data_IF_895932697825
#
_entry.id   IF_895932697825
#
_cell.length_a   1.000
_cell.length_b   1.000
_cell.length_c   1.000
_cell.angle_alpha   90.00
_cell.angle_beta   90.00
_cell.angle_gamma   90.00
#
_symmetry.space_group_name_H-M   'P 1'
#
loop_
_entity.id
_entity.type
_entity.pdbx_description
1 polymer ?
#
# COMPACT_ATOMS: atom_id res chain seq x y z
N UNK A 1 -6.15 19.92 -22.99
CA UNK A 1 -6.22 18.38 -23.27
C UNK A 1 -6.53 18.58 -21.69
N UNK A 2 -7.46 18.26 -20.92
CA UNK A 2 -7.77 17.95 -19.30
C UNK A 2 -7.02 16.74 -19.55
N UNK A 3 -6.53 16.29 -18.47
CA UNK A 3 -5.95 14.79 -18.48
C UNK A 3 -7.24 14.57 -16.85
N UNK A 4 -8.25 13.53 -17.85
CA UNK A 4 -8.90 13.21 -16.53
C UNK A 4 -8.50 12.15 -15.63
N UNK A 5 -7.82 12.64 -14.29
CA UNK A 5 -7.49 11.70 -13.35
C UNK A 5 -8.39 11.02 -12.93
N UNK A 6 -8.35 9.61 -13.05
CA UNK A 6 -9.00 8.35 -12.68
C UNK A 6 -8.20 7.89 -12.12
N UNK A 7 -8.26 7.90 -10.54
CA UNK A 7 -7.77 7.11 -9.69
C UNK A 7 -8.36 5.50 -9.19
N UNK A 8 -7.51 4.38 -9.25
CA UNK A 8 -8.13 3.14 -8.66
C UNK A 8 -9.06 3.04 -8.17
N UNK A 9 -8.84 3.88 -6.79
CA UNK A 9 -9.99 3.81 -6.04
C UNK A 9 -10.83 4.98 -6.84
N UNK A 10 -12.09 4.38 -6.19
CA UNK A 10 -13.32 5.84 -6.57
C UNK A 10 -13.89 5.94 -5.25
N UNK A 11 -14.07 4.94 -4.47
CA UNK A 11 -14.67 5.02 -3.02
C UNK A 11 -13.45 3.94 -2.45
N UNK A 12 -13.30 4.46 -0.81
CA UNK A 12 -12.79 3.80 0.24
C UNK A 12 -13.78 3.58 0.93
N UNK A 13 -13.34 2.25 1.83
CA UNK A 13 -14.25 1.82 2.97
C UNK A 13 -13.71 2.05 4.50
N UNK A 14 -14.09 2.25 5.38
CA UNK A 14 -13.70 2.46 6.74
C UNK A 14 -13.03 0.84 7.35
N UNK A 15 -13.60 0.04 7.22
CA UNK A 15 -13.09 -0.87 7.99
C UNK A 15 -12.96 -2.08 6.75
N UNK A 16 -12.20 -3.36 7.53
CA UNK A 16 -12.77 -4.92 6.29
C UNK A 16 -12.02 -5.85 7.89
N UNK A 17 -12.19 -6.86 7.83
CA UNK A 17 -11.83 -8.35 8.59
C UNK A 17 -10.08 -8.22 8.57
N UNK A 18 -9.16 -7.73 9.47
CA UNK A 18 -7.89 -8.41 8.73
C UNK A 18 -7.61 -9.07 8.72
N UNK A 19 -8.24 -10.36 9.70
CA UNK A 19 -7.81 -11.60 9.43
C UNK A 19 -8.49 -12.55 7.65
N UNK A 20 -9.10 -11.84 7.00
CA UNK A 20 -9.61 -11.47 5.80
C UNK A 20 -8.46 -11.31 4.92
N UNK A 21 -7.82 -10.28 4.81
CA UNK A 21 -6.76 -9.34 4.45
C UNK A 21 -5.23 -10.38 4.07
N UNK A 22 -5.55 -10.70 2.96
CA UNK A 22 -4.13 -11.63 2.20
C UNK A 22 -2.98 -10.77 1.95
N UNK A 23 -3.40 -9.79 0.69
CA UNK A 23 -2.22 -8.52 0.86
C UNK A 23 -2.84 -7.42 0.81
N UNK A 24 -1.78 -6.44 0.60
CA UNK A 24 -1.52 -5.08 1.37
C UNK A 24 -0.86 -4.03 -0.10
N UNK A 25 -1.46 -3.49 -1.21
CA UNK A 25 -0.90 -2.75 -1.56
C UNK A 25 -0.86 -1.08 -1.72
N UNK A 26 0.26 -0.61 -1.59
CA UNK A 26 -0.17 1.16 -1.37
C UNK A 26 0.85 2.03 -2.75
N UNK A 27 -0.23 2.60 -2.85
CA UNK A 27 0.15 3.32 -4.29
C UNK A 27 0.46 4.57 -4.03
N UNK A 28 1.51 4.92 -4.27
CA UNK A 28 2.14 6.71 -4.29
C UNK A 28 0.84 7.29 -5.09
N UNK A 29 0.99 8.56 -4.78
CA UNK A 29 0.28 9.30 -5.88
C UNK A 29 1.27 9.48 -7.02
N UNK A 30 0.31 10.17 -8.55
CA UNK A 30 0.99 9.22 -9.54
C UNK A 30 0.39 10.68 -10.68
N UNK A 31 0.81 10.79 -11.76
CA UNK A 31 0.64 12.25 -12.64
C UNK A 31 -1.16 12.14 -13.09
N UNK A 32 -1.26 10.87 -12.51
CA UNK A 32 -2.55 10.90 -13.44
C UNK A 32 -3.78 10.34 -11.90
N UNK A 33 -3.27 10.45 -10.97
CA UNK A 33 -4.15 10.05 -9.39
C UNK A 33 -2.92 11.04 -8.29
N UNK A 34 -3.37 12.29 -7.99
CA UNK A 34 -2.98 12.82 -6.56
C UNK A 34 -3.49 12.52 -5.83
N UNK A 35 -3.63 10.90 -5.40
CA UNK A 35 -4.60 10.65 -4.00
C UNK A 35 -3.42 9.46 -3.41
N UNK A 36 -3.05 9.54 -2.45
CA UNK A 36 -2.46 7.89 -1.98
C UNK A 36 -3.33 6.90 -1.52
N UNK A 37 -3.69 5.66 -2.42
CA UNK A 37 -4.29 4.83 -2.37
C UNK A 37 -4.21 3.52 -1.92
N UNK A 38 -5.11 3.22 -0.82
CA UNK A 38 -4.61 1.91 0.04
C UNK A 38 -5.41 0.27 -0.14
N UNK A 39 -5.15 -0.24 -1.09
CA UNK A 39 -5.79 -1.89 -1.53
C UNK A 39 -5.45 -3.06 -1.01
N UNK A 40 -6.31 -3.10 -0.36
CA UNK A 40 -6.15 -4.36 -0.01
C UNK A 40 -7.30 -5.68 -0.75
N UNK A 41 -6.57 -6.65 -0.81
CA UNK A 41 -6.61 -8.35 -1.17
C UNK A 41 -7.18 -9.18 -0.18
N UNK A 42 -8.14 -9.76 -0.19
CA UNK A 42 -9.37 -10.29 0.65
C UNK A 42 -8.67 -11.66 0.33
N UNK A 43 -9.36 -12.69 0.95
CA UNK A 43 -9.39 -13.87 0.73
C UNK A 43 -10.02 -14.54 -0.31
N UNK A 44 -11.40 -14.16 -0.26
CA UNK A 44 -12.07 -14.36 -1.44
C UNK A 44 -11.59 -13.43 -2.96
N UNK A 45 -10.52 -13.08 -3.00
CA UNK A 45 -9.78 -12.67 -4.23
C UNK A 45 -10.95 -11.12 -4.25
N UNK A 46 -11.35 -10.83 -3.74
CA UNK A 46 -12.23 -9.14 -3.67
C UNK A 46 -10.94 -8.29 -3.45
N UNK A 47 -10.95 -7.21 -4.01
CA UNK A 47 -9.99 -5.83 -3.77
C UNK A 47 -10.67 -4.65 -3.12
N UNK A 48 -10.44 -4.31 -2.01
CA UNK A 48 -11.02 -3.30 -1.52
C UNK A 48 -10.30 -1.79 -1.32
N UNK A 49 -10.19 -1.14 -1.46
CA UNK A 49 -9.78 0.40 -0.96
C UNK A 49 -9.80 1.05 0.49
N UNK A 50 -8.81 1.04 1.07
CA UNK A 50 -9.04 1.47 2.40
C UNK A 50 -8.48 3.39 2.34
N UNK A 51 -9.04 3.93 3.32
CA UNK A 51 -8.61 5.37 3.42
C UNK A 51 -7.06 5.41 4.00
N UNK A 52 -6.35 5.92 3.48
CA UNK A 52 -5.06 6.15 4.25
C UNK A 52 -4.79 6.69 5.24
N UNK A 53 -5.79 7.30 5.60
CA UNK A 53 -5.85 8.50 6.87
C UNK A 53 -6.22 7.77 8.13
N UNK A 54 -7.50 6.85 8.03
CA UNK A 54 -7.54 6.40 8.87
C UNK A 54 -6.74 5.14 9.60
N UNK A 55 -7.08 5.41 11.14
CA UNK A 55 -6.33 4.59 12.24
C UNK A 55 -6.77 2.72 11.80
N UNK A 56 -7.53 2.62 11.34
CA UNK A 56 -7.83 1.05 10.80
C UNK A 56 -6.36 1.10 9.89
N UNK A 57 -6.26 2.04 9.36
CA UNK A 57 -4.95 1.41 7.54
C UNK A 57 -4.12 1.58 8.50
N UNK A 58 -3.56 2.37 9.20
CA UNK A 58 -2.14 2.36 9.68
C UNK A 58 -2.03 1.13 10.95
N UNK A 59 -3.05 0.46 11.41
CA UNK A 59 -3.02 -0.69 12.32
C UNK A 59 -2.76 -2.02 11.75
N UNK A 60 -3.70 -2.13 10.05
CA UNK A 60 -3.37 -2.96 8.75
C UNK A 60 -1.64 -3.25 8.85
N UNK A 61 -1.28 -1.71 8.11
CA UNK A 61 -0.10 -1.94 7.41
C UNK A 61 0.86 -2.45 9.01
N UNK A 62 0.87 -2.17 9.88
CA UNK A 62 1.41 -2.40 10.71
C UNK A 62 1.31 -3.47 11.49
N UNK A 63 0.12 -4.63 11.21
CA UNK A 63 -0.05 -6.04 11.52
C UNK A 63 0.61 -6.93 10.27
N UNK A 64 0.39 -6.43 8.83
CA UNK A 64 1.17 -6.87 7.96
C UNK A 64 2.95 -7.11 8.12
N UNK A 65 3.57 -5.80 8.56
CA UNK A 65 4.68 -5.72 8.91
C UNK A 65 5.19 -6.97 9.96
N UNK A 66 4.14 -6.87 11.12
CA UNK A 66 4.94 -8.27 12.19
C UNK A 66 4.27 -9.31 11.61
N UNK A 67 3.60 -9.86 10.48
CA UNK A 67 3.29 -11.23 10.44
C UNK A 67 4.29 -11.49 9.55
N UNK A 68 4.90 -10.02 8.66
CA UNK A 68 5.98 -10.33 7.36
C UNK A 68 7.35 -11.16 8.58
N UNK A 69 7.13 -10.64 9.50
CA UNK A 69 8.64 -10.97 10.49
C UNK A 69 8.90 -12.04 10.90
N UNK A 70 7.54 -12.90 10.49
CA UNK A 70 7.89 -14.64 10.82
C UNK A 70 8.26 -15.78 10.41
N UNK A 71 8.28 -15.25 8.87
CA UNK A 71 8.94 -15.78 7.17
C UNK A 71 9.93 -14.99 7.12
N UNK A 72 11.22 -15.28 6.80
CA UNK A 72 12.10 -15.09 5.68
C UNK A 72 13.07 -14.06 6.33
N UNK A 73 13.81 -14.91 6.96
CA UNK A 73 15.21 -14.47 6.66
C UNK A 73 15.47 -13.51 5.61
N UNK A 74 16.03 -12.29 5.94
CA UNK A 74 17.04 -11.46 4.82
C UNK A 74 16.39 -11.04 3.44
N UNK A 75 15.83 -10.27 3.50
CA UNK A 75 15.66 -9.09 2.56
C UNK A 75 16.09 -8.44 3.05
N UNK A 76 17.01 -7.93 3.78
CA UNK A 76 18.09 -7.07 3.90
C UNK A 76 17.52 -5.83 2.33
N UNK A 77 16.87 -4.83 2.16
CA UNK A 77 17.16 -4.12 1.19
C UNK A 77 18.16 -2.94 1.53
N UNK A 78 19.17 -3.71 0.69
CA UNK A 78 20.39 -3.07 0.33
C UNK A 78 20.24 -1.25 -0.04
N UNK A 79 21.39 -0.64 1.24
CA UNK A 79 21.54 0.66 0.97
C UNK A 79 21.81 0.50 -0.32
N UNK A 80 21.43 1.63 -1.04
CA UNK A 80 22.17 2.43 -1.67
C UNK A 80 21.47 4.02 -1.86
N UNK A 81 22.48 4.72 -0.73
CA UNK A 81 22.89 6.13 -1.52
C UNK A 81 24.14 6.20 -2.37
N UNK A 82 24.10 5.81 -3.66
CA UNK A 82 24.70 6.16 -4.75
C UNK A 82 25.35 7.18 -4.45
N UNK A 83 26.22 7.98 -3.82
CA UNK A 83 26.85 8.80 -4.48
C UNK A 83 27.77 8.72 -5.56
N UNK A 84 27.72 9.12 -7.16
CA UNK A 84 28.35 9.21 -7.99
C UNK A 84 28.79 10.76 -8.24
N UNK A 85 30.12 10.92 -7.82
CA UNK A 85 31.00 12.11 -8.36
C UNK A 85 31.78 11.88 -9.60
N UNK A 86 31.42 12.45 -10.48
CA UNK A 86 32.56 12.54 -11.48
C UNK A 86 32.98 13.79 -12.12
N UNK A 87 33.76 14.71 -11.90
CA UNK A 87 34.33 15.61 -12.73
C UNK A 87 33.91 17.04 -13.14
#
# INVERSE_FOLDING_TARGET
SAAIKNCRCVTTIKSVDPKNIVDVQVLKPRSYCSKLEVIVTLKSKSSKCLDPESKFTKAVLQSMQKTRAKNTTISKTTTTPVVTTSS
#
